data_IF_251733819022
#
_entry.id   IF_251733819022
#
_cell.length_a   1.000
_cell.length_b   1.000
_cell.length_c   1.000
_cell.angle_alpha   90.00
_cell.angle_beta   90.00
_cell.angle_gamma   90.00
#
_symmetry.space_group_name_H-M   'P 1'
#
loop_
_entity.id
_entity.type
_entity.pdbx_description
1 polymer ?
#
# COMPACT_ATOMS: atom_id res chain seq x y z
N UNK A 1 -18.14 33.71 16.55
CA UNK A 1 -19.11 34.13 15.28
C UNK A 1 -18.30 34.77 14.40
N UNK A 2 -17.58 34.02 13.57
CA UNK A 2 -16.72 34.97 12.75
C UNK A 2 -17.18 34.27 11.52
N UNK A 3 -17.61 34.88 11.11
CA UNK A 3 -18.30 34.73 9.21
C UNK A 3 -16.91 35.38 8.36
N UNK A 4 -16.21 34.15 8.07
CA UNK A 4 -15.10 34.79 7.13
C UNK A 4 -16.24 34.61 5.74
N UNK A 5 -16.22 36.02 5.37
CA UNK A 5 -16.85 35.93 3.57
C UNK A 5 -16.22 35.27 2.99
N UNK A 6 -17.22 34.15 2.29
CA UNK A 6 -16.35 33.68 1.00
C UNK A 6 -17.01 34.57 0.05
N UNK A 7 -16.24 34.53 -1.54
CA UNK A 7 -17.18 35.65 -2.73
C UNK A 7 -18.02 34.72 -2.93
N UNK A 8 -19.10 35.32 -3.54
CA UNK A 8 -20.27 34.80 -3.97
C UNK A 8 -20.41 33.60 -5.25
N UNK A 9 -21.32 33.17 -5.16
CA UNK A 9 -21.45 32.04 -5.13
C UNK A 9 -20.73 31.10 -6.35
N UNK A 10 -19.68 30.43 -6.79
CA UNK A 10 -19.70 29.46 -7.59
C UNK A 10 -20.80 28.02 -7.22
N UNK A 11 -21.64 27.59 -7.72
CA UNK A 11 -22.41 27.11 -7.69
C UNK A 11 -22.09 25.74 -8.14
N UNK A 12 -21.43 25.19 -6.69
CA UNK A 12 -20.97 23.40 -6.88
C UNK A 12 -22.09 23.07 -7.14
N UNK A 13 -21.83 21.69 -8.05
CA UNK A 13 -23.66 21.30 -8.12
C UNK A 13 -23.72 20.14 -6.91
N UNK A 14 -22.81 19.67 -6.08
CA UNK A 14 -23.12 18.96 -5.19
C UNK A 14 -24.30 19.39 -4.04
N UNK A 15 -24.92 18.43 -3.89
CA UNK A 15 -25.49 18.67 -2.84
C UNK A 15 -25.90 17.29 -2.06
N UNK A 16 -26.15 17.47 -0.55
CA UNK A 16 -26.26 16.90 0.30
C UNK A 16 -27.19 15.19 -0.26
N UNK A 17 -26.89 14.21 -0.26
CA UNK A 17 -27.60 12.95 -0.81
C UNK A 17 -27.11 12.36 -2.66
N UNK A 18 -25.93 13.54 -3.09
CA UNK A 18 -25.54 13.03 -4.10
C UNK A 18 -24.36 11.73 -3.93
N UNK A 19 -23.71 10.79 -5.03
CA UNK A 19 -22.65 10.16 -4.63
C UNK A 19 -21.72 10.34 -4.28
N UNK A 20 -20.68 9.73 -4.18
CA UNK A 20 -19.03 9.90 -3.51
C UNK A 20 -18.59 9.26 -4.45
N UNK A 21 -17.61 8.95 -5.38
CA UNK A 21 -16.77 8.25 -6.46
C UNK A 21 -15.39 7.72 -5.50
N UNK A 22 -15.32 6.73 -5.39
CA UNK A 22 -14.23 6.62 -4.43
C UNK A 22 -13.21 5.64 -5.12
N UNK A 23 -11.97 6.04 -5.14
CA UNK A 23 -10.64 5.20 -5.60
C UNK A 23 -10.06 4.77 -4.48
N UNK A 24 -10.03 3.82 -3.85
CA UNK A 24 -9.77 2.84 -2.67
C UNK A 24 -8.55 2.05 -2.87
N UNK A 25 -7.69 1.84 -2.51
CA UNK A 25 -6.04 1.16 -2.30
C UNK A 25 -5.85 1.15 -1.28
N UNK A 26 -4.45 0.40 -1.50
CA UNK A 26 -3.85 0.11 0.22
C UNK A 26 -2.13 0.50 0.06
N UNK A 27 -1.83 1.38 1.06
CA UNK A 27 -0.05 1.73 1.63
C UNK A 27 1.12 0.92 2.18
N UNK A 28 0.64 -0.43 2.61
CA UNK A 28 1.66 -1.14 3.18
C UNK A 28 1.69 -2.15 2.31
N UNK A 29 2.73 -2.99 2.17
CA UNK A 29 3.02 -3.98 1.79
C UNK A 29 4.08 -5.30 2.49
N UNK A 30 3.79 -6.33 2.28
CA UNK A 30 4.30 -7.39 3.20
C UNK A 30 6.26 -6.91 2.87
N UNK A 31 6.13 -7.19 4.22
CA UNK A 31 7.85 -6.87 4.90
C UNK A 31 8.02 -7.68 6.21
N UNK A 32 9.41 -7.20 6.46
CA UNK A 32 9.92 -7.64 7.75
C UNK A 32 9.48 -6.37 8.61
N UNK A 33 8.95 -6.55 9.16
CA UNK A 33 9.20 -5.23 10.86
C UNK A 33 9.79 -6.03 11.58
N UNK A 34 10.59 -4.54 12.69
CA UNK A 34 11.02 -5.00 13.59
C UNK A 34 10.29 -5.27 14.94
N UNK A 35 10.85 -6.38 15.58
CA UNK A 35 9.76 -6.79 16.82
C UNK A 35 9.76 -5.85 18.33
N UNK A 36 9.06 -5.30 18.87
CA UNK A 36 9.34 -4.57 19.88
C UNK A 36 10.74 -5.05 21.10
N UNK A 37 11.72 -5.48 21.12
CA UNK A 37 12.58 -6.15 21.23
C UNK A 37 13.41 -7.46 20.34
N UNK A 38 14.11 -5.86 19.98
CA UNK A 38 14.96 -6.38 18.45
C UNK A 38 16.57 -7.27 18.96
N UNK A 39 17.01 -7.21 19.99
CA UNK A 39 17.89 -7.45 20.98
C UNK A 39 18.12 -8.68 20.13
N UNK A 40 19.34 -9.42 19.44
CA UNK A 40 19.67 -10.79 19.44
C UNK A 40 20.91 -10.77 19.18
N UNK A 41 21.75 -11.82 19.97
CA UNK A 41 23.37 -12.33 19.54
C UNK A 41 23.78 -13.76 19.90
N UNK A 42 23.69 -13.90 18.39
CA UNK A 42 24.81 -15.33 18.67
C UNK A 42 25.65 -15.45 17.03
N UNK A 43 26.90 -16.26 17.50
CA UNK A 43 27.47 -16.79 16.76
C UNK A 43 28.60 -15.42 16.83
N UNK A 44 28.89 -14.36 17.51
CA UNK A 44 29.27 -13.32 17.10
C UNK A 44 29.07 -12.39 16.51
N UNK A 45 27.75 -12.78 16.28
CA UNK A 45 27.24 -11.30 15.81
C UNK A 45 26.19 -10.02 16.39
N UNK A 46 25.83 -9.60 15.96
CA UNK A 46 24.31 -8.78 16.72
C UNK A 46 23.74 -8.47 15.56
N UNK A 47 22.61 -9.23 15.52
CA UNK A 47 21.05 -9.43 14.91
C UNK A 47 20.32 -8.79 15.28
N UNK A 48 19.32 -8.23 14.29
CA UNK A 48 17.60 -7.38 14.65
C UNK A 48 16.78 -8.48 14.47
N UNK A 49 16.45 -9.04 15.38
CA UNK A 49 14.78 -9.79 15.70
C UNK A 49 13.63 -8.99 14.93
N UNK A 50 13.24 -9.77 13.81
CA UNK A 50 11.75 -9.11 13.16
C UNK A 50 11.16 -10.13 13.10
N UNK A 51 9.73 -9.52 12.88
CA UNK A 51 8.38 -10.58 12.62
C UNK A 51 8.29 -10.53 11.37
N UNK A 52 7.44 -11.10 10.50
CA UNK A 52 6.60 -11.64 9.14
C UNK A 52 5.43 -10.65 8.66
N UNK A 53 5.26 -9.66 8.28
CA UNK A 53 4.22 -8.69 8.07
C UNK A 53 3.56 -9.26 6.87
N UNK A 54 2.60 -9.24 6.26
CA UNK A 54 1.80 -9.77 5.59
C UNK A 54 2.33 -11.36 4.88
N UNK A 55 1.94 -11.56 3.55
CA UNK A 55 1.94 -12.64 2.57
C UNK A 55 3.28 -13.22 1.70
N UNK A 56 4.60 -12.23 2.33
CA UNK A 56 5.62 -12.26 1.89
C UNK A 56 5.95 -13.21 1.48
N UNK A 57 7.03 -12.91 -0.24
CA UNK A 57 7.82 -14.08 -0.60
C UNK A 57 9.17 -14.08 0.08
N UNK A 58 8.99 -14.58 0.84
CA UNK A 58 10.51 -14.09 2.07
C UNK A 58 11.20 -14.73 1.42
N UNK A 59 11.84 -15.40 0.98
CA UNK A 59 13.29 -16.04 0.28
C UNK A 59 13.77 -14.86 -0.63
N UNK A 60 13.20 -14.41 -0.94
CA UNK A 60 13.14 -12.81 -1.55
C UNK A 60 13.98 -11.70 -1.12
N UNK A 61 13.48 -12.25 -0.17
CA UNK A 61 14.45 -11.20 1.24
C UNK A 61 15.98 -11.08 1.55
N UNK A 62 16.69 -12.84 1.42
CA UNK A 62 17.91 -13.16 1.42
C UNK A 62 18.62 -12.41 0.65
N UNK A 63 19.50 -12.46 0.93
CA UNK A 63 21.03 -11.54 0.30
C UNK A 63 20.74 -10.40 -0.59
N UNK A 64 19.76 -9.53 0.35
CA UNK A 64 19.70 -8.24 0.36
C UNK A 64 20.06 -7.03 0.64
N UNK A 65 20.66 -6.05 0.44
CA UNK A 65 21.11 -4.90 1.38
C UNK A 65 19.77 -4.47 1.72
N UNK A 66 19.85 -4.79 3.15
CA UNK A 66 18.66 -3.89 3.68
C UNK A 66 18.48 -2.53 4.59
N UNK A 67 18.14 -1.69 4.73
CA UNK A 67 17.78 -0.50 5.28
C UNK A 67 16.78 -0.69 6.49
N UNK A 68 16.28 0.01 7.30
CA UNK A 68 15.38 0.63 8.06
C UNK A 68 14.17 1.40 7.34
N UNK A 69 13.08 1.90 7.49
CA UNK A 69 12.14 2.74 7.39
C UNK A 69 10.68 2.68 8.56
N UNK A 70 10.28 4.04 8.89
CA UNK A 70 9.35 4.01 9.75
C UNK A 70 8.97 4.99 10.22
N UNK A 71 8.18 4.87 11.05
CA UNK A 71 7.76 5.88 12.63
C UNK A 71 8.53 5.66 13.63
N UNK A 72 8.94 6.64 14.57
CA UNK A 72 9.51 6.60 15.74
C UNK A 72 8.84 7.72 16.93
N UNK A 73 8.73 7.03 17.91
CA UNK A 73 8.15 8.15 19.35
C UNK A 73 9.61 8.83 19.94
N UNK A 74 9.19 9.65 20.15
CA UNK A 74 10.17 10.61 20.92
C UNK A 74 9.37 11.01 21.97
N UNK A 75 11.15 11.70 22.74
CA UNK A 75 10.57 12.67 24.11
C UNK A 75 11.14 13.71 23.83
N UNK A 76 10.54 14.57 23.97
CA UNK A 76 10.78 16.05 23.25
C UNK A 76 10.80 17.26 25.00
N UNK A 77 11.92 17.33 25.35
CA UNK A 77 11.89 18.96 26.07
C UNK A 77 11.91 19.91 25.98
N UNK A 78 10.94 20.56 25.85
CA UNK A 78 11.05 22.00 25.39
C UNK A 78 10.15 23.06 26.95
N UNK A 79 11.06 24.04 26.92
CA UNK A 79 10.64 25.07 27.86
C UNK A 79 9.64 24.44 29.21
N UNK A 80 10.82 23.43 29.90
CA UNK A 80 10.37 22.85 30.95
C UNK A 80 9.34 21.96 31.40
N UNK A 81 8.53 21.71 30.37
CA UNK A 81 7.73 20.79 30.01
C UNK A 81 8.01 19.76 29.20
N UNK A 82 7.74 18.26 29.45
CA UNK A 82 7.39 16.83 28.73
C UNK A 82 6.49 16.93 27.52
N UNK A 83 7.37 16.44 25.98
CA UNK A 83 6.27 16.29 25.41
C UNK A 83 6.44 14.86 24.39
N UNK A 84 5.70 14.36 23.83
CA UNK A 84 5.50 13.44 22.67
C UNK A 84 5.45 13.44 21.69
N UNK A 85 6.08 12.99 20.48
CA UNK A 85 5.69 13.46 18.59
C UNK A 85 6.32 12.09 18.22
N UNK A 86 5.98 11.84 17.03
CA UNK A 86 6.67 11.09 16.15
C UNK A 86 7.05 11.56 15.03
N UNK A 87 8.22 10.76 14.47
CA UNK A 87 8.63 10.99 13.71
C UNK A 87 8.99 10.32 12.42
N UNK A 88 8.91 10.11 11.15
CA UNK A 88 9.39 9.31 10.21
C UNK A 88 11.02 9.47 9.91
N UNK A 89 11.52 8.64 10.17
CA UNK A 89 12.76 7.93 9.90
C UNK A 89 12.89 6.82 8.79
N UNK A 90 14.22 7.20 7.44
CA UNK A 90 14.70 6.31 6.83
C UNK A 90 16.68 6.16 7.05
N UNK A 91 16.46 5.13 7.07
CA UNK A 91 18.20 5.05 6.77
C UNK A 91 18.51 4.38 5.18
N UNK A 92 19.30 5.48 4.42
CA UNK A 92 19.70 5.81 3.18
C UNK A 92 20.75 3.88 2.82
N UNK A 93 21.20 3.82 3.67
CA UNK A 93 22.51 2.93 3.68
C UNK A 93 22.13 1.60 4.10
N UNK A 94 22.85 0.41 3.45
CA UNK A 94 22.55 -0.69 3.28
C UNK A 94 23.20 -1.44 5.13
N UNK A 95 22.72 -1.43 5.66
CA UNK A 95 22.91 -1.26 7.49
C UNK A 95 22.97 -2.82 7.75
N UNK A 96 22.18 -3.73 7.08
CA UNK A 96 21.87 -5.09 7.88
C UNK A 96 21.64 -5.94 6.34
N UNK A 97 21.62 -7.39 6.92
CA UNK A 97 21.73 -8.45 5.64
C UNK A 97 20.92 -9.61 6.26
N UNK A 98 20.30 -10.35 5.75
CA UNK A 98 19.67 -11.86 5.78
C UNK A 98 20.70 -12.97 4.88
N UNK A 99 21.57 -13.02 5.50
CA UNK A 99 22.44 -14.49 4.74
C UNK A 99 21.72 -15.72 4.53
N UNK A 100 21.97 -16.21 2.60
CA UNK A 100 21.71 -17.88 2.89
C UNK A 100 23.00 -18.16 3.55
N UNK A 101 22.55 -19.89 3.58
CA UNK A 101 23.26 -20.82 3.98
C UNK A 101 23.78 -20.98 3.10
N UNK A 102 25.08 -21.05 3.08
CA UNK A 102 26.18 -21.70 2.07
C UNK A 102 25.35 -23.61 1.66
N UNK A 103 25.19 -23.68 -0.01
CA UNK A 103 24.79 -24.76 -0.70
C UNK A 103 25.57 -26.18 -0.27
N UNK A 104 27.00 -25.81 0.13
CA UNK A 104 28.00 -26.96 0.75
C UNK A 104 27.59 -27.27 1.93
N UNK A 105 26.38 -26.68 2.88
CA UNK A 105 26.28 -26.97 4.43
C UNK A 105 24.49 -27.44 4.13
N UNK A 106 23.83 -27.24 2.42
CA UNK A 106 22.53 -27.61 2.75
C UNK A 106 22.46 -28.02 0.76
N UNK A 107 22.68 -29.30 0.88
CA UNK A 107 22.77 -29.77 -0.43
C UNK A 107 21.40 -30.32 -0.79
N UNK A 108 20.52 -30.00 -0.58
CA UNK A 108 18.73 -29.90 -0.71
C UNK A 108 18.21 -28.47 -1.50
N UNK A 109 19.17 -27.79 -0.76
CA UNK A 109 18.46 -26.50 -0.73
C UNK A 109 17.70 -25.98 -2.19
N UNK A 110 18.31 -26.77 -3.51
CA UNK A 110 17.64 -26.40 -4.66
C UNK A 110 16.30 -27.35 -4.98
N UNK A 111 16.19 -28.40 -4.21
CA UNK A 111 14.88 -28.78 -4.41
C UNK A 111 13.91 -28.19 -3.70
N UNK A 112 14.46 -27.27 -3.07
CA UNK A 112 12.91 -26.26 -2.26
C UNK A 112 13.81 -25.60 -1.02
N UNK A 113 13.83 -24.15 -1.38
CA UNK A 113 14.34 -23.19 -0.43
C UNK A 113 13.19 -22.73 0.92
N UNK A 114 13.57 -23.88 1.35
CA UNK A 114 12.53 -23.90 2.91
C UNK A 114 13.28 -23.15 4.35
N UNK A 115 12.60 -22.47 4.36
CA UNK A 115 12.82 -21.17 5.19
C UNK A 115 12.34 -21.38 6.30
N UNK A 116 12.78 -21.29 7.72
CA UNK A 116 12.30 -20.98 9.16
C UNK A 116 11.88 -19.47 9.10
N UNK A 117 10.45 -19.09 9.52
CA UNK A 117 10.24 -17.23 9.54
C UNK A 117 11.04 -16.98 10.56
N UNK A 118 11.23 -17.82 11.95
CA UNK A 118 11.77 -17.26 13.05
C UNK A 118 13.40 -17.21 13.16
N UNK A 119 13.89 -18.37 12.60
CA UNK A 119 15.47 -18.87 12.98
C UNK A 119 16.11 -18.09 12.17
N UNK A 120 15.75 -18.15 10.88
CA UNK A 120 16.54 -18.10 9.19
C UNK A 120 16.08 -16.60 9.05
N UNK A 121 15.34 -15.96 9.60
CA UNK A 121 14.98 -14.60 8.73
C UNK A 121 15.65 -13.32 9.62
N UNK A 122 16.21 -13.50 10.46
CA UNK A 122 16.81 -12.15 11.19
C UNK A 122 18.27 -11.87 10.64
N UNK A 123 17.97 -10.38 9.96
CA UNK A 123 19.27 -10.01 9.90
C UNK A 123 20.48 -9.49 10.43
N UNK A 124 21.51 -9.96 10.11
CA UNK A 124 22.63 -9.07 10.90
C UNK A 124 23.08 -7.60 10.49
N UNK A 125 23.51 -7.37 11.67
CA UNK A 125 23.71 -5.61 11.98
C UNK A 125 25.27 -5.34 12.00
N UNK A 126 25.75 -6.51 12.62
CA UNK A 126 27.12 -6.21 13.25
C UNK A 126 27.87 -7.16 13.73
N UNK A 127 29.12 -7.09 14.22
CA UNK A 127 29.85 -8.40 14.75
C UNK A 127 30.17 -7.60 16.19
N UNK A 128 30.25 -8.55 16.93
CA UNK A 128 30.95 -7.98 18.46
C UNK A 128 31.79 -7.32 18.34
N UNK A 129 33.02 -7.69 17.71
CA UNK A 129 34.27 -7.52 17.49
C UNK A 129 34.21 -6.09 17.30
N UNK A 130 33.25 -5.74 16.33
CA UNK A 130 33.40 -4.12 15.51
C UNK A 130 32.89 -3.32 16.31
N UNK A 131 31.36 -4.11 17.48
CA UNK A 131 30.82 -2.97 18.18
C UNK A 131 31.70 -2.85 19.05
N UNK A 132 32.53 -3.63 19.85
CA UNK A 132 33.45 -3.53 21.04
C UNK A 132 34.43 -2.62 20.65
N UNK A 133 35.17 -2.72 19.59
CA UNK A 133 35.94 -2.04 18.75
C UNK A 133 35.90 -0.66 18.77
N UNK A 134 34.26 0.13 18.40
CA UNK A 134 33.82 1.13 17.90
C UNK A 134 33.21 1.75 18.97
N UNK A 135 33.19 1.34 20.58
CA UNK A 135 33.01 1.34 21.99
C UNK A 135 34.02 2.00 22.44
N UNK A 136 34.88 1.19 22.67
CA UNK A 136 36.58 2.05 22.97
C UNK A 136 36.66 3.27 22.23
N UNK A 137 36.94 3.36 21.07
CA UNK A 137 37.14 4.15 20.23
C UNK A 137 36.27 5.60 20.64
N UNK A 138 34.90 5.56 21.34
CA UNK A 138 34.08 6.59 21.48
C UNK A 138 34.10 6.63 22.92
N UNK A 139 34.64 6.31 23.60
CA UNK A 139 35.51 6.05 25.16
C UNK A 139 35.61 7.67 25.35
N UNK A 140 36.07 8.42 24.91
CA UNK A 140 35.91 10.23 24.77
C UNK A 140 35.28 10.78 24.88
N UNK A 141 33.53 10.41 25.21
CA UNK A 141 32.76 11.12 25.54
C UNK A 141 31.04 10.21 25.11
N UNK A 142 30.85 8.92 25.01
CA UNK A 142 29.46 8.80 24.92
C UNK A 142 29.16 7.38 26.06
N UNK A 143 27.72 7.73 26.61
CA UNK A 143 27.61 7.21 27.30
C UNK A 143 27.05 5.52 27.24
N UNK A 144 27.14 4.61 28.15
CA UNK A 144 26.35 3.43 27.86
C UNK A 144 24.87 3.69 27.79
N UNK A 145 23.85 3.76 26.82
CA UNK A 145 22.59 3.43 26.13
C UNK A 145 22.35 2.22 26.52
N UNK A 146 22.72 1.35 28.01
CA UNK A 146 22.33 0.11 27.84
C UNK A 146 20.68 -0.52 27.65
N UNK A 147 20.09 0.39 26.75
CA UNK A 147 18.81 -0.66 26.25
C UNK A 147 19.19 -2.01 26.15
N UNK A 148 18.14 -2.48 27.47
CA UNK A 148 18.10 -4.08 27.62
C UNK A 148 17.23 -4.37 26.40
N UNK A 149 16.48 -3.88 25.68
CA UNK A 149 15.37 -4.24 24.66
C UNK A 149 16.49 -4.15 22.99
N UNK A 150 17.34 -3.36 22.55
CA UNK A 150 17.40 -3.29 21.40
C UNK A 150 19.47 -3.33 21.68
N UNK A 151 19.62 -3.45 20.73
CA UNK A 151 21.55 -3.12 20.28
C UNK A 151 21.79 -1.34 20.48
N UNK A 152 22.33 -1.20 21.05
CA UNK A 152 22.98 0.49 21.32
C UNK A 152 23.69 0.50 19.44
N UNK A 153 24.10 0.63 19.14
CA UNK A 153 24.25 0.93 17.72
C UNK A 153 22.73 0.82 16.70
N UNK A 154 21.91 0.09 16.96
CA UNK A 154 20.50 -0.05 16.52
C UNK A 154 19.96 1.83 16.96
N UNK A 155 19.91 2.02 17.67
CA UNK A 155 19.13 2.78 18.47
C UNK A 155 20.35 4.46 18.35
N UNK A 156 21.40 4.06 18.19
CA UNK A 156 22.26 5.97 18.15
C UNK A 156 21.97 5.97 16.29
N UNK A 157 22.03 4.77 15.45
CA UNK A 157 21.61 4.90 14.10
C UNK A 157 20.18 5.62 13.87
N UNK A 158 19.51 5.09 14.82
CA UNK A 158 17.43 5.37 14.32
C UNK A 158 17.70 7.10 15.16
N UNK A 159 18.80 7.30 16.25
CA UNK A 159 18.20 9.05 16.97
C UNK A 159 19.35 9.93 16.28
N UNK A 160 20.78 9.24 15.18
CA UNK A 160 21.25 9.96 14.46
C UNK A 160 20.12 10.74 13.26
N UNK A 161 19.20 9.54 12.60
CA UNK A 161 18.88 9.57 11.56
C UNK A 161 17.41 10.62 12.16
N UNK A 162 16.69 10.46 13.02
CA UNK A 162 15.72 11.16 13.73
C UNK A 162 15.93 12.69 14.31
N UNK A 163 17.48 12.77 14.73
CA UNK A 163 17.66 14.17 15.16
C UNK A 163 17.51 14.39 16.59
N UNK A 164 17.37 13.03 17.37
CA UNK A 164 17.26 13.36 18.91
C UNK A 164 18.30 12.35 19.82
N UNK A 165 18.69 12.17 20.61
CA UNK A 165 19.38 11.59 21.82
C UNK A 165 18.73 9.79 21.91
N UNK A 166 19.85 8.69 21.84
CA UNK A 166 19.40 7.33 21.93
C UNK A 166 18.30 7.44 22.91
N UNK A 167 18.06 7.85 24.11
CA UNK A 167 17.38 8.36 25.25
C UNK A 167 16.00 8.76 24.85
N UNK A 168 16.37 9.55 23.95
CA UNK A 168 15.26 10.23 23.82
C UNK A 168 13.86 9.23 23.09
N UNK A 169 14.17 7.83 22.65
CA UNK A 169 13.48 7.32 21.74
C UNK A 169 12.82 6.45 22.54
N UNK A 170 11.56 6.74 22.63
CA UNK A 170 10.44 5.80 23.74
C UNK A 170 10.12 4.67 23.08
N UNK A 171 9.85 4.71 21.74
CA UNK A 171 9.27 3.48 20.71
C UNK A 171 9.67 3.49 19.65
N UNK A 172 9.55 2.56 18.48
CA UNK A 172 9.65 2.57 16.86
C UNK A 172 8.35 1.65 16.59
N UNK A 173 7.63 1.93 15.22
CA UNK A 173 7.46 1.15 13.91
C UNK A 173 8.92 1.18 12.68
N UNK A 174 9.37 0.23 12.70
CA UNK A 174 10.20 0.35 11.80
C UNK A 174 9.90 -1.06 10.58
N UNK A 175 10.44 -0.95 9.34
CA UNK A 175 10.29 -1.77 8.80
C UNK A 175 11.36 -2.19 8.09
N UNK A 176 11.91 -3.25 7.75
CA UNK A 176 13.57 -3.51 6.96
C UNK A 176 13.17 -3.14 5.04
N UNK A 177 13.46 -2.35 4.48
CA UNK A 177 13.17 -2.45 3.14
C UNK A 177 15.01 -2.46 2.07
N UNK A 178 14.94 -2.82 1.10
CA UNK A 178 15.59 -2.57 0.09
C UNK A 178 15.95 -1.56 -0.34
N UNK A 179 17.52 -1.63 -0.48
CA UNK A 179 18.15 -0.03 -0.63
C UNK A 179 17.84 0.32 -1.90
N UNK A 180 18.48 -0.74 -2.58
CA UNK A 180 18.12 -0.88 -4.64
C UNK A 180 17.00 -0.15 -4.83
N UNK A 181 17.17 0.83 -5.26
CA UNK A 181 16.40 2.14 -6.30
C UNK A 181 15.66 1.39 -7.28
N UNK A 182 14.28 1.60 -7.42
CA UNK A 182 13.39 1.13 -8.26
C UNK A 182 13.59 1.80 -9.71
N UNK A 183 13.24 1.01 -10.74
CA UNK A 183 14.37 1.54 -12.44
C UNK A 183 13.14 1.05 -13.57
N UNK A 184 13.21 1.80 -14.63
CA UNK A 184 12.96 1.21 -15.88
C UNK A 184 13.96 0.56 -16.63
N UNK A 185 13.23 -0.77 -16.62
CA UNK A 185 14.24 -1.92 -16.97
C UNK A 185 13.87 -2.75 -18.17
N UNK A 186 14.56 -3.82 -18.39
CA UNK A 186 14.01 -4.40 -19.37
C UNK A 186 14.78 -4.23 -20.87
N UNK A 187 15.16 -5.02 -21.67
CA UNK A 187 16.04 -4.79 -23.12
C UNK A 187 15.60 -3.44 -23.62
N UNK A 188 14.26 -3.36 -23.96
CA UNK A 188 13.13 -2.12 -24.92
C UNK A 188 13.03 -1.01 -23.53
N UNK A 189 13.53 -0.92 -22.49
CA UNK A 189 12.66 -0.46 -21.38
C UNK A 189 11.39 -0.14 -20.83
N UNK A 190 10.75 -1.18 -21.04
CA UNK A 190 9.39 -1.46 -20.83
C UNK A 190 8.65 -1.75 -19.20
N UNK A 191 9.66 -2.28 -18.53
CA UNK A 191 9.37 -2.72 -17.23
C UNK A 191 9.64 -2.10 -16.24
N UNK A 192 8.87 -2.15 -15.10
CA UNK A 192 9.06 -1.63 -13.78
C UNK A 192 9.46 -2.28 -12.84
N UNK A 193 10.98 -2.13 -12.57
CA UNK A 193 11.46 -3.17 -11.39
C UNK A 193 11.75 -2.78 -10.04
N UNK A 194 10.55 -2.79 -9.20
CA UNK A 194 10.48 -1.96 -8.20
C UNK A 194 9.90 -3.28 -6.45
N UNK A 195 10.23 -2.61 -5.68
CA UNK A 195 9.87 -3.17 -4.19
C UNK A 195 7.99 -2.42 -3.95
N UNK A 196 7.32 -3.12 -3.78
CA UNK A 196 5.93 -2.47 -2.98
C UNK A 196 5.14 -1.65 -4.16
N UNK A 197 5.13 -2.37 -5.69
CA UNK A 197 4.25 -1.62 -6.63
C UNK A 197 2.60 -2.47 -5.95
N UNK A 198 2.85 -3.43 -5.55
CA UNK A 198 1.77 -4.00 -4.70
C UNK A 198 1.90 -3.17 -3.12
N UNK A 199 0.75 -2.15 -2.57
CA UNK A 199 -0.07 -1.60 -3.93
C UNK A 199 0.70 -0.34 -4.07
N UNK A 200 1.63 0.50 -3.69
CA UNK A 200 1.44 2.01 -3.90
C UNK A 200 1.84 2.55 -5.30
N UNK A 201 1.56 1.24 -6.20
CA UNK A 201 1.14 1.87 -7.84
C UNK A 201 0.02 2.13 -8.10
N UNK A 202 -1.06 1.46 -7.53
CA UNK A 202 -2.22 2.08 -7.42
C UNK A 202 -2.44 3.06 -6.53
N UNK A 203 -1.80 3.06 -5.26
CA UNK A 203 -2.11 4.37 -4.58
C UNK A 203 -1.78 5.68 -5.55
N UNK A 204 -0.44 5.14 -5.94
CA UNK A 204 0.63 6.58 -6.84
C UNK A 204 -0.99 7.09 -8.11
N UNK A 205 -1.45 5.76 -8.70
CA UNK A 205 -2.14 6.28 -9.78
C UNK A 205 -3.63 7.03 -9.49
N UNK A 206 -3.91 6.40 -8.57
CA UNK A 206 -5.35 7.21 -7.80
C UNK A 206 -5.01 8.38 -7.37
N UNK A 207 -4.20 8.31 -6.69
CA UNK A 207 -3.83 9.79 -5.78
C UNK A 207 -3.77 11.22 -6.98
N UNK A 208 -2.96 10.39 -8.01
CA UNK A 208 -2.51 11.23 -9.26
C UNK A 208 -3.74 12.18 -10.36
N UNK A 209 -5.06 10.63 -10.30
CA UNK A 209 -5.94 11.16 -10.85
C UNK A 209 -6.57 11.76 -10.19
N UNK A 210 -6.98 11.91 -8.79
CA UNK A 210 -7.67 12.78 -8.27
C UNK A 210 -7.01 14.51 -8.74
N UNK A 211 -5.46 14.41 -8.42
CA UNK A 211 -5.00 15.76 -8.24
C UNK A 211 -5.51 16.11 -9.34
N UNK A 212 -5.03 15.62 -10.35
CA UNK A 212 -5.26 15.84 -12.13
C UNK A 212 -6.78 15.68 -12.83
N UNK A 213 -7.68 15.00 -12.24
CA UNK A 213 -8.94 15.45 -12.42
C UNK A 213 -9.72 16.54 -12.00
N UNK A 214 -9.11 17.05 -10.93
CA UNK A 214 -9.31 18.17 -9.88
C UNK A 214 -8.58 19.45 -10.07
N UNK A 215 -7.66 19.68 -11.21
CA UNK A 215 -6.69 20.94 -11.57
C UNK A 215 -7.27 22.29 -11.89
N UNK A 216 -8.55 22.61 -11.88
CA UNK A 216 -8.84 23.84 -11.89
C UNK A 216 -10.28 23.61 -11.78
N UNK A 217 -10.62 25.08 -11.20
CA UNK A 217 -12.07 24.93 -10.94
C UNK A 217 -13.11 24.69 -12.08
N UNK A 218 -13.06 25.25 -13.00
CA UNK A 218 -13.77 24.36 -14.18
C UNK A 218 -13.71 23.18 -14.15
N UNK A 219 -12.77 22.43 -14.13
CA UNK A 219 -13.09 20.63 -13.89
C UNK A 219 -14.05 20.29 -13.11
N UNK A 220 -14.51 21.20 -11.71
CA UNK A 220 -15.45 20.72 -11.10
C UNK A 220 -16.74 21.29 -11.35
N UNK A 221 -17.45 22.46 -11.75
CA UNK A 221 -18.01 23.21 -12.24
C UNK A 221 -19.70 22.11 -12.42
N UNK A 222 -19.22 21.11 -13.34
CA UNK A 222 -20.16 20.18 -13.82
C UNK A 222 -20.31 19.03 -13.19
N UNK A 223 -19.57 18.96 -11.85
CA UNK A 223 -19.44 17.86 -11.09
C UNK A 223 -20.26 17.82 -9.92
N UNK A 224 -21.38 16.70 -10.02
CA UNK A 224 -22.45 16.57 -9.15
C UNK A 224 -22.57 15.39 -7.92
N UNK A 225 -20.93 14.72 -8.04
CA UNK A 225 -20.82 14.18 -6.85
C UNK A 225 -19.48 14.57 -5.94
N UNK A 226 -18.67 13.80 -4.89
CA UNK A 226 -17.48 13.97 -4.83
C UNK A 226 -16.56 13.20 -4.79
N UNK A 227 -15.53 13.64 -5.54
CA UNK A 227 -14.13 12.68 -5.93
C UNK A 227 -13.69 12.46 -4.31
N UNK A 228 -13.14 11.03 -4.58
CA UNK A 228 -12.19 10.68 -3.36
C UNK A 228 -11.63 9.61 -3.58
N UNK A 229 -10.28 10.00 -2.30
CA UNK A 229 -9.16 8.22 -2.70
C UNK A 229 -8.96 8.55 -1.48
N UNK A 230 -9.37 6.91 -1.12
CA UNK A 230 -9.23 6.65 0.03
C UNK A 230 -7.84 5.81 0.38
N UNK A 231 -6.64 5.76 1.00
CA UNK A 231 -5.78 5.10 1.20
C UNK A 231 -5.57 3.68 2.40
N UNK A 232 -5.61 2.72 2.53
CA UNK A 232 -5.50 2.01 3.37
C UNK A 232 -4.83 1.41 4.28
N UNK A 233 -4.27 1.13 5.55
CA UNK A 233 -3.10 0.74 6.09
C UNK A 233 -3.51 -0.75 6.28
N UNK A 234 -2.89 -2.10 6.61
CA UNK A 234 -3.28 -3.48 6.56
C UNK A 234 -4.05 -3.94 6.06
N UNK A 235 -3.68 -3.61 4.59
CA UNK A 235 -4.70 -4.97 3.72
C UNK A 235 -4.12 -5.89 3.90
N UNK A 236 -2.95 -6.21 4.25
CA UNK A 236 -1.64 -7.63 3.81
C UNK A 236 -1.89 -8.48 4.85
N UNK A 237 -3.01 -7.77 6.13
CA UNK A 237 -3.37 -8.37 7.01
C UNK A 237 -4.39 -8.67 7.45
N UNK A 238 -5.53 -8.22 6.89
CA UNK A 238 -7.01 -8.32 6.84
C UNK A 238 -8.01 -7.19 7.02
N UNK A 239 -7.17 -6.08 6.77
CA UNK A 239 -7.70 -4.85 7.11
C UNK A 239 -8.47 -4.84 8.47
N UNK A 240 -8.32 -5.58 9.64
CA UNK A 240 -9.38 -5.52 10.76
C UNK A 240 -8.07 -4.32 11.68
N UNK A 241 -8.37 -3.08 11.63
CA UNK A 241 -7.46 -2.17 12.35
C UNK A 241 -8.51 -0.88 12.46
N UNK A 242 -8.06 0.18 12.72
CA UNK A 242 -8.64 1.50 13.19
C UNK A 242 -8.12 2.30 11.78
N UNK A 243 -7.49 2.17 11.29
CA UNK A 243 -6.99 2.83 10.03
C UNK A 243 -7.05 2.10 8.39
N UNK A 244 -7.25 0.65 9.03
CA UNK A 244 -7.67 -0.64 7.80
C UNK A 244 -8.97 -0.03 6.89
N UNK A 245 -9.28 -1.21 5.51
CA UNK A 245 -10.60 -1.07 5.32
C UNK A 245 -11.64 -1.29 6.07
N UNK A 246 -11.49 -2.22 6.71
CA UNK A 246 -12.67 -2.90 7.50
C UNK A 246 -12.83 -1.67 8.71
N UNK A 247 -12.36 -0.70 9.41
CA UNK A 247 -12.72 0.65 10.17
C UNK A 247 -13.80 1.24 9.42
N UNK A 248 -14.64 1.72 10.25
CA UNK A 248 -15.79 2.65 9.81
C UNK A 248 -15.41 4.04 9.66
N UNK A 249 -13.88 4.27 8.99
CA UNK A 249 -13.55 5.84 8.75
C UNK A 249 -13.98 5.71 7.54
N UNK A 250 -14.20 5.50 5.99
CA UNK A 250 -15.02 5.72 5.24
C UNK A 250 -16.45 6.47 5.80
N UNK A 251 -17.22 4.84 6.43
CA UNK A 251 -18.82 5.14 6.86
C UNK A 251 -18.54 7.22 7.02
N UNK A 252 -17.56 7.20 8.44
CA UNK A 252 -17.56 8.14 9.25
C UNK A 252 -17.05 9.57 8.53
N UNK A 253 -16.64 9.44 7.22
CA UNK A 253 -16.38 10.23 6.37
C UNK A 253 -17.81 10.58 5.56
N UNK A 254 -18.38 9.50 4.94
CA UNK A 254 -19.26 10.12 4.13
C UNK A 254 -20.68 10.56 4.95
N UNK A 255 -20.44 10.47 6.17
CA UNK A 255 -21.11 10.72 7.17
C UNK A 255 -20.70 12.18 7.75
N UNK A 256 -19.90 12.34 7.76
CA UNK A 256 -19.43 13.97 7.76
C UNK A 256 -19.65 15.00 7.08
N UNK A 257 -19.00 14.49 5.52
CA UNK A 257 -19.38 15.07 4.48
C UNK A 257 -20.70 15.35 4.31
N UNK A 258 -21.88 14.64 3.99
CA UNK A 258 -23.33 14.69 3.88
C UNK A 258 -23.49 15.34 4.87
N UNK A 259 -23.81 15.49 6.31
CA UNK A 259 -23.96 16.10 7.69
C UNK A 259 -23.37 17.53 7.01
N UNK A 260 -22.24 18.00 6.47
CA UNK A 260 -22.16 19.41 6.57
C UNK A 260 -22.52 20.17 5.72
N UNK A 261 -23.51 19.52 4.02
CA UNK A 261 -24.25 20.03 3.48
C UNK A 261 -25.81 20.13 3.79
N UNK A 262 -26.49 19.06 4.76
CA UNK A 262 -27.57 19.12 4.82
C UNK A 262 -27.87 18.11 6.42
N UNK A 263 -28.61 18.05 7.49
CA UNK A 263 -29.22 17.60 8.91
C UNK A 263 -30.15 17.14 8.54
N UNK A 264 -30.81 16.47 6.99
CA UNK A 264 -31.00 15.46 6.74
C UNK A 264 -30.68 13.57 7.09
N UNK A 265 -30.83 12.98 7.79
CA UNK A 265 -30.60 12.00 8.10
C UNK A 265 -30.59 10.77 7.04
N UNK A 266 -31.39 10.73 6.24
CA UNK A 266 -32.03 10.70 5.34
C UNK A 266 -31.27 10.19 4.61
N UNK A 267 -30.40 11.39 4.07
CA UNK A 267 -29.44 11.59 2.97
C UNK A 267 -28.28 10.77 2.51
N UNK A 268 -28.07 10.41 4.10
CA UNK A 268 -26.56 9.54 4.01
C UNK A 268 -26.83 8.26 3.12
N UNK A 269 -27.99 7.32 3.61
CA UNK A 269 -28.05 6.34 2.66
C UNK A 269 -28.29 6.10 1.16
N UNK A 270 -29.30 7.21 0.53
CA UNK A 270 -29.38 7.77 -0.56
C UNK A 270 -27.83 8.38 -0.92
N UNK A 271 -26.87 8.97 -0.57
CA UNK A 271 -26.00 9.23 -1.15
C UNK A 271 -24.90 8.26 -1.19
N UNK A 272 -24.81 6.83 -0.03
CA UNK A 272 -24.24 5.49 0.05
C UNK A 272 -24.55 4.79 -1.34
N UNK A 273 -26.01 4.75 -2.03
CA UNK A 273 -26.64 4.31 -3.22
C UNK A 273 -26.36 4.68 -4.02
N UNK A 274 -26.38 5.97 -4.20
CA UNK A 274 -25.42 6.45 -5.28
C UNK A 274 -23.68 6.64 -5.56
N UNK A 275 -23.37 6.09 -4.60
CA UNK A 275 -21.66 5.93 -4.56
C UNK A 275 -21.58 5.09 -5.56
N UNK A 276 -19.78 5.15 -5.82
CA UNK A 276 -19.05 3.81 -6.56
C UNK A 276 -17.84 4.13 -5.55
N UNK A 277 -16.94 2.47 -6.12
CA UNK A 277 -16.01 2.38 -5.31
C UNK A 277 -15.09 1.33 -6.36
N UNK A 278 -14.11 2.00 -6.73
CA UNK A 278 -12.87 1.69 -7.22
C UNK A 278 -11.62 1.19 -6.50
N UNK A 279 -11.95 -0.64 -6.02
CA UNK A 279 -11.01 -0.90 -5.51
C UNK A 279 -9.83 -1.40 -6.32
N UNK A 280 -8.81 -0.45 -6.35
CA UNK A 280 -7.94 -0.72 -6.91
C UNK A 280 -6.51 -1.29 -6.44
N UNK A 281 -6.42 -2.53 -6.78
CA UNK A 281 -5.28 -3.12 -6.35
C UNK A 281 -4.61 -4.42 -7.72
N UNK A 282 -3.41 -4.54 -7.03
CA UNK A 282 -2.52 -4.93 -8.43
C UNK A 282 -3.15 -6.41 -9.04
N UNK A 283 -2.93 -6.70 -9.96
CA UNK A 283 -3.61 -7.91 -10.61
C UNK A 283 -2.14 -9.14 -11.26
N UNK A 284 -2.53 -10.03 -11.56
CA UNK A 284 -1.61 -11.22 -11.76
C UNK A 284 -1.53 -11.19 -13.34
N UNK A 285 -0.63 -11.04 -13.62
CA UNK A 285 -0.14 -11.07 -15.33
C UNK A 285 0.23 -12.28 -15.56
N UNK A 286 0.19 -12.92 -16.42
CA UNK A 286 0.71 -14.38 -16.90
C UNK A 286 1.83 -14.80 -16.69
N UNK A 287 2.40 -15.47 -16.30
CA UNK A 287 3.44 -15.71 -15.96
C UNK A 287 3.99 -16.96 -16.87
N UNK A 288 5.04 -16.39 -17.78
CA UNK A 288 5.78 -17.22 -18.82
C UNK A 288 6.49 -19.05 -18.80
N UNK A 289 6.86 -18.66 -17.29
CA UNK A 289 7.25 -19.77 -16.85
C UNK A 289 6.82 -20.56 -16.39
N UNK A 290 5.17 -20.30 -15.76
CA UNK A 290 4.19 -20.99 -14.51
C UNK A 290 2.86 -20.71 -15.95
N UNK A 291 2.82 -21.00 -17.07
CA UNK A 291 1.40 -20.56 -17.60
C UNK A 291 -0.08 -21.23 -16.89
N UNK A 292 0.03 -22.27 -16.40
CA UNK A 292 -0.77 -23.66 -16.23
C UNK A 292 -1.58 -22.66 -14.71
N UNK A 293 -1.16 -22.00 -14.27
CA UNK A 293 -1.31 -21.30 -13.11
C UNK A 293 -2.82 -20.34 -13.34
N UNK A 294 -2.57 -19.78 -15.10
CA UNK A 294 -4.26 -18.79 -14.83
C UNK A 294 -4.93 -19.99 -15.63
N UNK A 295 -6.52 -19.08 -15.87
CA UNK A 295 -7.63 -19.68 -16.35
C UNK A 295 -7.42 -19.53 -17.90
N UNK A 296 -7.30 -20.33 -19.04
CA UNK A 296 -6.95 -20.18 -20.19
C UNK A 296 -7.66 -18.98 -20.92
N UNK A 297 -8.74 -18.78 -20.61
CA UNK A 297 -8.97 -17.68 -21.51
C UNK A 297 -9.31 -16.20 -20.57
N UNK A 298 -8.56 -16.17 -19.41
CA UNK A 298 -8.32 -14.95 -18.50
C UNK A 298 -7.08 -14.51 -18.09
N UNK A 299 -6.16 -14.75 -18.98
CA UNK A 299 -4.70 -14.33 -18.93
C UNK A 299 -4.10 -12.78 -19.39
N UNK A 300 -3.94 -12.04 -18.36
CA UNK A 300 -3.50 -10.77 -18.41
C UNK A 300 -2.55 -10.25 -18.46
N UNK A 301 -2.00 -9.82 -19.61
CA UNK A 301 -0.93 -9.26 -20.78
C UNK A 301 -0.38 -8.21 -20.09
N UNK A 302 0.74 -7.69 -19.70
CA UNK A 302 1.49 -6.95 -19.34
C UNK A 302 1.85 -5.94 -20.99
N UNK A 303 1.40 -4.48 -20.28
CA UNK A 303 0.64 -3.99 -21.47
C UNK A 303 -0.79 -3.52 -22.03
N UNK A 304 -1.24 -4.84 -21.49
CA UNK A 304 -2.32 -5.10 -22.16
C UNK A 304 -3.76 -3.75 -21.76
N UNK A 305 -3.21 -3.26 -20.65
CA UNK A 305 -4.30 -2.60 -19.68
C UNK A 305 -4.58 -3.02 -18.45
N UNK A 306 -5.65 -1.99 -18.11
CA UNK A 306 -6.32 -2.37 -16.18
C UNK A 306 -7.00 -3.17 -16.50
N UNK A 307 -6.77 -4.51 -15.24
CA UNK A 307 -7.32 -5.98 -15.70
C UNK A 307 -8.83 -5.41 -14.48
N UNK A 308 -9.96 -6.20 -14.89
CA UNK A 308 -11.14 -6.66 -13.98
C UNK A 308 -10.89 -7.36 -13.85
N UNK A 309 -11.30 -7.53 -12.33
CA UNK A 309 -11.24 -8.87 -11.26
C UNK A 309 -12.54 -9.22 -11.01
N UNK A 310 -12.58 -10.76 -11.72
CA UNK A 310 -13.64 -11.24 -11.28
C UNK A 310 -13.53 -12.45 -10.58
N UNK A 311 -14.81 -12.62 -9.54
CA UNK A 311 -14.63 -13.54 -8.43
C UNK A 311 -16.12 -13.94 -7.95
N UNK A 312 -16.94 -14.90 -8.42
CA UNK A 312 -18.25 -15.17 -7.97
C UNK A 312 -18.52 -15.50 -6.61
N UNK A 313 -17.33 -15.66 -6.03
CA UNK A 313 -17.17 -16.04 -4.07
C UNK A 313 -16.87 -14.75 -3.89
N UNK A 314 -17.09 -13.73 -4.68
CA UNK A 314 -17.20 -12.76 -3.68
C UNK A 314 -15.45 -12.07 -3.43
N UNK A 315 -14.72 -12.84 -3.93
CA UNK A 315 -13.39 -12.30 -3.25
C UNK A 315 -12.65 -11.09 -3.97
N UNK A 316 -13.47 -10.60 -4.83
CA UNK A 316 -13.49 -9.62 -5.83
C UNK A 316 -14.97 -8.87 -5.43
N UNK A 317 -15.57 -7.95 -5.04
CA UNK A 317 -16.26 -7.23 -5.19
C UNK A 317 -17.09 -7.15 -6.62
N UNK A 318 -16.70 -7.02 -7.70
CA UNK A 318 -17.10 -6.73 -9.52
C UNK A 318 -18.12 -7.64 -9.65
N UNK A 319 -18.89 -7.01 -10.62
CA UNK A 319 -20.20 -7.53 -11.11
C UNK A 319 -20.83 -7.33 -12.54
N UNK A 320 -21.52 -7.98 -13.36
CA UNK A 320 -21.55 -7.24 -14.29
C UNK A 320 -21.59 -5.51 -14.37
N UNK A 321 -22.88 -4.78 -13.29
CA UNK A 321 -23.26 -3.43 -13.53
C UNK A 321 -21.73 -2.70 -13.40
N UNK A 322 -21.09 -3.09 -12.25
CA UNK A 322 -19.97 -1.99 -11.83
C UNK A 322 -18.61 -2.78 -13.30
N UNK A 323 -18.90 -3.57 -14.08
CA UNK A 323 -17.47 -3.86 -14.52
C UNK A 323 -18.10 -3.39 -15.94
N UNK A 324 -19.61 -3.28 -16.46
CA UNK A 324 -20.13 -2.70 -17.31
C UNK A 324 -19.91 -0.88 -17.20
N UNK A 325 -20.24 -0.55 -16.27
CA UNK A 325 -19.78 0.97 -16.37
C UNK A 325 -18.36 1.50 -15.89
N UNK A 326 -17.52 0.89 -15.62
CA UNK A 326 -16.17 0.99 -15.69
C UNK A 326 -15.56 0.37 -17.37
N UNK A 327 -15.94 -0.43 -18.22
CA UNK A 327 -15.66 -0.95 -19.17
C UNK A 327 -15.93 0.54 -20.30
N UNK A 328 -17.16 0.76 -20.03
CA UNK A 328 -17.89 1.85 -20.87
C UNK A 328 -16.92 3.53 -20.98
N UNK A 329 -16.92 3.08 -19.59
CA UNK A 329 -15.17 4.43 -19.48
C UNK A 329 -14.49 4.82 -20.02
N UNK A 330 -13.94 3.45 -20.21
CA UNK A 330 -12.23 3.01 -21.14
C UNK A 330 -12.92 2.74 -22.51
N UNK A 331 -14.20 2.44 -23.01
CA UNK A 331 -14.08 2.92 -24.04
C UNK A 331 -14.28 3.77 -25.28
N UNK A 332 -15.09 5.02 -24.05
CA UNK A 332 -14.85 6.60 -24.83
C UNK A 332 -13.36 6.82 -24.62
N UNK A 333 -12.75 6.87 -23.95
CA UNK A 333 -10.98 7.23 -23.91
C UNK A 333 -10.33 6.62 -24.42
N UNK A 334 -10.71 5.59 -24.93
CA UNK A 334 -9.56 4.26 -25.77
C UNK A 334 -8.81 3.45 -25.25
N UNK A 335 -9.47 3.06 -23.96
CA UNK A 335 -8.09 2.59 -23.20
C UNK A 335 -8.43 1.36 -23.29
N UNK A 336 -7.17 0.32 -23.29
CA UNK A 336 -6.95 -1.11 -23.01
C UNK A 336 -7.49 -1.57 -21.56
N UNK A 337 -8.31 -2.61 -21.43
CA UNK A 337 -8.75 -3.50 -20.26
C UNK A 337 -8.60 -5.18 -20.50
N UNK A 338 -8.49 -5.59 -19.68
CA UNK A 338 -8.30 -7.00 -19.46
C UNK A 338 -9.51 -7.57 -18.69
N UNK A 339 -9.47 -9.00 -18.80
CA UNK A 339 -10.49 -9.84 -17.52
C UNK A 339 -9.38 -10.70 -16.71
N UNK A 340 -9.76 -10.57 -15.28
CA UNK A 340 -8.90 -11.74 -14.77
C UNK A 340 -10.17 -12.80 -13.98
N UNK A 341 -9.99 -13.89 -14.37
CA UNK A 341 -10.64 -14.94 -13.15
C UNK A 341 -9.19 -16.15 -12.76
N UNK A 342 -9.87 -16.35 -11.32
CA UNK A 342 -8.67 -17.67 -11.14
C UNK A 342 -9.35 -19.14 -11.48
N UNK A 343 -8.61 -19.81 -11.92
CA UNK A 343 -9.26 -21.36 -12.46
C UNK A 343 -9.84 -21.67 -11.01
N UNK A 344 -10.49 -22.74 -11.34
CA UNK A 344 -11.82 -22.87 -9.73
C UNK A 344 -11.39 -23.58 -9.27
N UNK A 345 -10.47 -24.30 -9.20
CA UNK A 345 -9.21 -25.39 -8.39
C UNK A 345 -8.45 -24.92 -7.52
N UNK A 346 -8.05 -23.60 -7.67
CA UNK A 346 -7.17 -22.44 -6.91
C UNK A 346 -8.10 -21.23 -6.16
N UNK A 347 -7.28 -21.35 -4.84
CA UNK A 347 -8.12 -20.05 -4.29
C UNK A 347 -7.59 -18.54 -4.53
N UNK A 348 -8.11 -18.07 -4.06
CA UNK A 348 -8.02 -16.39 -4.72
C UNK A 348 -7.67 -15.76 -3.34
N UNK A 349 -6.44 -14.30 -3.64
CA UNK A 349 -6.83 -13.26 -2.24
C UNK A 349 -8.14 -12.58 -2.47
N UNK A 350 -8.30 -12.00 -1.32
CA UNK A 350 -8.92 -11.17 -1.37
C UNK A 350 -8.23 -9.79 -1.30
N UNK A 351 -9.53 -8.62 -1.62
CA UNK A 351 -9.08 -7.30 -1.68
C UNK A 351 -9.65 -6.46 -0.29
N UNK A 352 -9.98 -5.26 -0.39
CA UNK A 352 -10.04 -4.57 0.22
C UNK A 352 -11.80 -4.08 -0.21
N UNK A 353 -12.17 -4.50 -1.53
CA UNK A 353 -13.26 -4.47 -2.42
C UNK A 353 -14.38 -5.10 -1.72
N UNK A 354 -14.50 -6.04 -1.23
CA UNK A 354 -15.49 -6.57 -0.56
C UNK A 354 -16.23 -6.25 0.40
N UNK A 355 -14.58 -6.00 1.44
CA UNK A 355 -14.81 -5.37 2.55
C UNK A 355 -15.60 -4.24 2.83
N UNK A 356 -15.40 -3.11 1.93
CA UNK A 356 -15.83 -1.53 1.98
C UNK A 356 -17.45 -1.87 1.47
N UNK A 357 -17.64 -3.08 0.05
CA UNK A 357 -18.77 -3.45 -0.25
C UNK A 357 -20.05 -3.80 0.79
N UNK A 358 -19.35 -4.43 1.29
CA UNK A 358 -20.38 -5.23 2.38
C UNK A 358 -20.11 -4.68 3.80
N UNK A 359 -19.35 -3.57 4.50
CA UNK A 359 -19.37 -2.70 5.54
C UNK A 359 -19.80 -1.21 5.00
N UNK A 360 -20.40 -1.09 4.02
CA UNK A 360 -21.03 0.37 3.75
C UNK A 360 -22.05 -0.30 2.60
N UNK A 361 -22.10 -1.04 1.52
CA UNK A 361 -23.11 -1.08 0.80
C UNK A 361 -22.68 -0.37 -0.19
N UNK A 362 -21.83 0.26 -0.89
CA UNK A 362 -21.11 0.51 -1.78
C UNK A 362 -20.92 -0.37 -2.97
N UNK A 363 -22.02 0.24 -4.32
CA UNK A 363 -21.57 -0.31 -6.11
C UNK A 363 -19.82 -0.46 -6.07
N UNK A 364 -19.07 -1.74 -6.22
CA UNK A 364 -17.78 -1.98 -5.87
C UNK A 364 -17.29 -2.42 -7.27
N UNK A 365 -15.85 -2.10 -8.17
CA UNK A 365 -15.46 -2.76 -9.27
C UNK A 365 -13.75 -3.16 -8.81
N UNK A 366 -13.43 -4.43 -8.51
CA UNK A 366 -12.29 -4.59 -8.39
C UNK A 366 -11.23 -4.64 -9.53
N UNK A 367 -10.09 -3.85 -9.52
CA UNK A 367 -9.23 -3.57 -11.04
C UNK A 367 -7.78 -3.54 -10.28
N UNK A 368 -6.90 -3.82 -11.70
CA UNK A 368 -5.57 -3.27 -11.17
C UNK A 368 -4.72 -3.54 -12.43
N UNK A 369 -3.13 -2.84 -12.48
CA UNK A 369 -1.83 -3.82 -13.05
C UNK A 369 -1.90 -4.76 -13.23
N UNK A 370 -1.57 -5.55 -14.43
CA UNK A 370 -0.65 -6.88 -14.25
C UNK A 370 0.72 -6.64 -13.84
N UNK A 371 1.20 -7.21 -12.73
CA UNK A 371 2.12 -7.68 -12.86
C UNK A 371 2.58 -9.49 -12.36
N UNK A 372 3.87 -9.18 -12.14
CA UNK A 372 4.81 -10.32 -11.35
C UNK A 372 5.34 -10.31 -10.35
N UNK A 373 5.47 -11.40 -9.70
CA UNK A 373 6.48 -11.69 -8.49
C UNK A 373 5.31 -10.76 -7.51
N UNK A 374 4.62 -10.47 -7.31
CA UNK A 374 3.84 -10.43 -6.15
C UNK A 374 3.49 -10.70 -4.90
N UNK A 375 3.78 -9.63 -3.98
CA UNK A 375 4.63 -10.01 -2.29
C UNK A 375 6.08 -10.36 -2.52
N UNK A 376 6.67 -10.22 -3.32
CA UNK A 376 8.34 -9.96 -3.84
C UNK A 376 8.89 -9.10 -2.63
N UNK A 377 10.12 -8.78 -2.32
CA UNK A 377 10.96 -8.01 -2.22
C UNK A 377 11.12 -6.85 -3.36
N UNK A 378 11.07 -7.42 -4.62
CA UNK A 378 10.77 -6.50 -5.72
C UNK A 378 10.42 -7.44 -6.99
N UNK A 379 9.24 -6.70 -7.32
CA UNK A 379 8.40 -6.47 -7.68
C UNK A 379 8.56 -6.03 -9.64
N UNK A 380 7.41 -6.69 -10.78
CA UNK A 380 7.42 -6.17 -11.83
C UNK A 380 6.10 -6.20 -12.61
N UNK A 381 6.24 -4.61 -12.95
CA UNK A 381 5.33 -4.40 -13.68
C UNK A 381 5.03 -3.77 -15.27
N UNK A 382 4.56 -3.61 -16.33
CA UNK A 382 4.86 -2.97 -17.37
C UNK A 382 5.25 -1.14 -17.42
N UNK A 383 5.60 -0.81 -17.99
CA UNK A 383 5.32 0.84 -17.84
C UNK A 383 4.04 1.48 -18.19
N UNK A 384 3.71 0.73 -19.42
CA UNK A 384 2.36 1.33 -20.25
C UNK A 384 0.97 1.02 -19.20
N UNK A 385 1.09 0.26 -18.44
CA UNK A 385 -0.07 -0.20 -17.79
C UNK A 385 0.00 0.64 -16.63
N UNK A 386 1.14 1.15 -16.18
CA UNK A 386 1.08 2.05 -14.57
C UNK A 386 -0.06 3.55 -15.52
N UNK A 387 0.87 3.67 -16.96
CA UNK A 387 -0.17 4.75 -17.66
C UNK A 387 -1.58 4.75 -17.70
N UNK A 388 -1.93 3.43 -18.15
CA UNK A 388 -3.21 3.46 -18.64
C UNK A 388 -4.57 3.44 -17.45
N UNK A 389 -3.58 2.97 -16.50
CA UNK A 389 -4.55 2.62 -14.49
C UNK A 389 -4.80 4.37 -14.69
N UNK A 390 -3.64 5.12 -14.50
CA UNK A 390 -3.75 6.21 -14.14
C UNK A 390 -5.03 7.28 -15.41
N UNK A 391 -4.62 7.29 -16.30
CA UNK A 391 -5.66 7.80 -17.33
C UNK A 391 -7.34 7.33 -17.12
N UNK A 392 -7.11 6.24 -16.82
CA UNK A 392 -8.23 5.55 -16.62
C UNK A 392 -9.14 5.84 -15.27
N UNK A 393 -8.17 5.86 -14.05
CA UNK A 393 -8.77 6.65 -13.15
C UNK A 393 -9.18 7.86 -13.35
N UNK A 394 -8.13 8.58 -14.08
CA UNK A 394 -8.86 9.80 -14.76
C UNK A 394 -10.04 10.39 -15.44
N UNK A 395 -9.94 9.45 -16.20
CA UNK A 395 -11.36 9.44 -16.55
C UNK A 395 -12.62 8.56 -15.95
N UNK A 396 -12.61 7.97 -15.10
CA UNK A 396 -13.40 7.66 -13.93
C UNK A 396 -14.30 8.90 -13.15
N UNK A 397 -13.18 9.78 -12.55
CA UNK A 397 -13.54 10.86 -12.12
C UNK A 397 -14.39 11.55 -13.08
N UNK A 398 -13.54 11.94 -13.96
CA UNK A 398 -14.41 12.71 -14.94
C UNK A 398 -15.73 12.77 -15.54
N UNK A 399 -15.89 11.44 -16.03
CA UNK A 399 -16.89 10.57 -16.41
C UNK A 399 -18.46 9.97 -16.04
N UNK A 400 -17.96 9.65 -14.87
CA UNK A 400 -18.48 8.83 -14.02
C UNK A 400 -20.08 9.15 -13.64
N UNK A 401 -20.22 9.97 -12.89
CA UNK A 401 -21.23 11.04 -12.63
C UNK A 401 -22.63 11.12 -14.10
N UNK A 402 -21.91 11.40 -15.30
CA UNK A 402 -22.53 11.84 -16.62
C UNK A 402 -23.25 10.47 -16.95
N UNK A 403 -22.19 9.35 -17.01
CA UNK A 403 -22.87 7.95 -17.06
C UNK A 403 -23.50 7.13 -16.54
N UNK A 404 -23.50 6.99 -15.01
CA UNK A 404 -24.17 6.14 -13.98
C UNK A 404 -25.77 6.98 -13.87
N UNK A 405 -25.80 8.79 -14.65
CA UNK A 405 -27.31 8.84 -14.60
C UNK A 405 -27.83 8.06 -15.66
N UNK A 406 -27.30 7.38 -16.36
CA UNK A 406 -28.12 6.70 -18.16
C UNK A 406 -28.58 5.36 -18.31
N UNK A 407 -27.64 4.49 -16.56
CA UNK A 407 -28.28 3.35 -16.38
C UNK A 407 -29.17 3.03 -15.39
N UNK A 408 -30.13 2.17 -15.78
CA UNK A 408 -30.96 2.27 -14.80
C UNK A 408 -30.82 0.04 -14.29
N UNK A 409 -30.56 -0.20 -13.24
CA UNK A 409 -30.14 -1.72 -13.34
C UNK A 409 -31.14 -2.10 -12.03
N UNK A 410 -31.74 -1.27 -11.27
CA UNK A 410 -32.70 -1.53 -9.73
C UNK A 410 -34.19 -1.01 -9.79
N UNK A 411 -35.17 -1.52 -10.24
CA UNK A 411 -36.49 -0.85 -10.32
C UNK A 411 -37.38 -0.58 -9.18
#
# INVERSE_FOLDING_TARGET
>A
MARTHLPAPYHYKYIAGNGIYIIGAHTDSPCLKLKPVTKVSKGGYLEVGVQTYGGGLWHTWFDRDLAIAGRVIIKEQKDGSESYSHRLVRIEEPIMRVPTLAIHLDRDVNDGFKVNKQSHLAPVLATSVKAELNKSAAENGSVETGSPKHHSLLLQLIAAQAGCAPEDICDFELQACDTQKSVIAGALKEFVFSGRLDNLCMSLCSLKALIDSSSSESSLEDESGIRMVALFDHEEVGSDSAQGAGSPVVLDALSRITNSFSSDTKLLPIAIQRSFLVSADMAHALHPNYMDKHEENHQPQMHGGLVIKNNANQRYATNAVTSFIFREIATKHKLPVQDFVVRNDMACGSTIGPILASGIGIRTVDVGAPQLSMHSIREMCAVDDVKHSYEHFKAFFQDFSHLDAKITVDI
#
